data_IF_385795693604
#
_entry.id   IF_385795693604
#
_cell.length_a   1.000
_cell.length_b   1.000
_cell.length_c   1.000
_cell.angle_alpha   90.00
_cell.angle_beta   90.00
_cell.angle_gamma   90.00
#
_symmetry.space_group_name_H-M   'P 1'
#
loop_
_entity.id
_entity.type
_entity.pdbx_description
1 polymer ?
#
# COMPACT_ATOMS: atom_id res chain seq x y z
N UNK A 1 8.82 -1.22 -14.48
CA UNK A 1 7.84 -0.52 -14.00
C UNK A 1 8.79 -0.06 -12.62
N UNK A 2 9.28 -0.65 -11.70
CA UNK A 2 9.82 0.21 -10.95
C UNK A 2 11.59 0.16 -11.56
N UNK A 3 12.29 1.02 -11.05
CA UNK A 3 13.61 1.22 -11.51
C UNK A 3 14.24 1.74 -9.97
N UNK A 4 15.30 1.25 -9.50
CA UNK A 4 15.61 1.75 -7.94
C UNK A 4 17.61 1.51 -8.88
N UNK A 5 18.22 2.30 -8.37
CA UNK A 5 19.40 2.25 -8.61
C UNK A 5 20.46 3.35 -7.79
N UNK A 6 21.11 2.13 -7.34
CA UNK A 6 22.36 2.64 -5.92
C UNK A 6 21.82 3.56 -4.70
N UNK A 7 20.43 3.13 -4.13
CA UNK A 7 19.85 3.67 -3.82
C UNK A 7 20.54 3.34 -1.95
N UNK A 8 20.64 4.59 -1.55
CA UNK A 8 21.18 4.48 -0.12
C UNK A 8 20.28 5.78 0.84
N UNK A 9 19.63 5.03 1.89
CA UNK A 9 18.82 5.48 2.69
C UNK A 9 19.32 5.32 4.33
N UNK A 10 18.89 7.09 5.00
CA UNK A 10 19.56 6.43 6.58
C UNK A 10 18.02 6.13 7.66
N UNK A 11 17.76 6.15 8.57
CA UNK A 11 16.54 6.47 9.36
C UNK A 11 17.49 6.78 11.13
N UNK A 12 17.00 8.02 11.35
CA UNK A 12 17.70 8.41 12.14
C UNK A 12 19.52 9.07 11.67
N UNK A 13 20.31 8.77 12.40
CA UNK A 13 22.07 8.83 12.32
C UNK A 13 22.65 7.38 11.85
N UNK A 14 21.27 6.20 11.38
CA UNK A 14 22.18 5.00 10.55
C UNK A 14 21.72 4.88 9.01
N UNK A 15 22.45 4.31 8.23
CA UNK A 15 22.97 4.19 6.85
C UNK A 15 22.65 2.62 7.20
N UNK A 16 21.21 1.96 6.92
CA UNK A 16 20.58 1.24 6.42
C UNK A 16 20.32 0.46 5.12
N UNK A 17 20.11 1.16 3.85
CA UNK A 17 19.92 1.17 2.33
C UNK A 17 21.60 1.37 2.46
N UNK A 18 22.40 0.45 1.41
CA UNK A 18 23.72 1.07 0.97
C UNK A 18 24.00 0.67 -0.14
N UNK A 19 23.23 1.44 -1.31
CA UNK A 19 23.37 1.26 -2.83
C UNK A 19 22.64 0.00 -3.64
N UNK A 20 21.57 -0.39 -2.72
CA UNK A 20 20.50 -1.50 -3.37
C UNK A 20 20.42 -0.70 -5.27
N UNK A 21 19.96 -2.04 -5.50
CA UNK A 21 19.19 -1.38 -6.96
C UNK A 21 18.42 -2.89 -7.23
N UNK A 22 17.56 -2.47 -7.72
CA UNK A 22 16.53 -3.36 -8.41
C UNK A 22 15.58 -2.70 -9.06
N UNK A 23 15.28 -3.83 -10.23
CA UNK A 23 14.43 -3.30 -11.41
C UNK A 23 13.30 -5.13 -11.36
N UNK A 24 12.00 -3.99 -11.13
CA UNK A 24 10.86 -4.93 -11.32
C UNK A 24 9.80 -4.55 -12.59
N UNK A 25 9.13 -5.18 -13.41
CA UNK A 25 8.86 -4.97 -14.83
C UNK A 25 7.35 -5.58 -14.50
N UNK A 26 6.35 -4.92 -15.08
CA UNK A 26 5.05 -5.32 -15.15
C UNK A 26 5.00 -6.73 -15.14
N UNK A 27 3.74 -7.18 -14.32
CA UNK A 27 3.57 -8.50 -14.06
C UNK A 27 4.53 -9.20 -13.40
N UNK A 28 5.73 -9.05 -12.85
CA UNK A 28 6.26 -9.54 -12.00
C UNK A 28 6.22 -9.55 -10.63
N UNK A 29 6.89 -10.75 -9.73
CA UNK A 29 6.83 -10.75 -8.14
C UNK A 29 8.11 -10.77 -7.76
N UNK A 30 8.62 -10.13 -7.01
CA UNK A 30 10.23 -10.10 -6.46
C UNK A 30 9.78 -10.11 -5.19
N UNK A 31 10.23 -11.59 -4.26
CA UNK A 31 10.29 -11.59 -2.90
C UNK A 31 11.66 -10.78 -2.19
N UNK A 32 11.73 -9.89 -1.64
CA UNK A 32 12.85 -9.61 -0.87
C UNK A 32 12.92 -10.47 0.36
N UNK A 33 14.20 -11.41 0.72
CA UNK A 33 14.42 -11.87 1.48
C UNK A 33 15.34 -11.29 2.16
N UNK A 34 15.81 -11.71 3.80
CA UNK A 34 16.93 -11.19 4.46
C UNK A 34 17.17 -10.72 5.59
N UNK A 35 17.84 -11.29 7.02
CA UNK A 35 17.47 -11.17 8.09
C UNK A 35 16.98 -10.40 9.24
N UNK A 36 16.17 -10.09 10.19
CA UNK A 36 16.22 -8.78 10.90
C UNK A 36 17.17 -7.76 10.78
N UNK A 37 16.60 -6.44 10.50
CA UNK A 37 17.38 -5.36 10.37
C UNK A 37 18.22 -5.11 8.66
N UNK A 38 18.14 -5.98 7.90
CA UNK A 38 18.35 -5.63 6.58
C UNK A 38 18.26 -4.76 5.89
N UNK A 39 17.28 -3.92 6.22
CA UNK A 39 16.45 -3.11 5.85
C UNK A 39 15.09 -3.42 4.71
N UNK A 40 14.95 -4.47 4.67
CA UNK A 40 13.36 -4.46 4.10
C UNK A 40 12.22 -3.82 4.40
N UNK A 41 12.07 -3.34 5.65
CA UNK A 41 11.15 -2.55 5.97
C UNK A 41 11.48 -1.04 5.69
N UNK A 42 12.71 -0.50 5.87
CA UNK A 42 12.69 0.45 5.62
C UNK A 42 12.92 0.72 3.77
N UNK A 43 13.08 -0.24 3.29
CA UNK A 43 12.80 -0.07 1.93
C UNK A 43 11.68 0.11 1.07
N UNK A 44 10.36 -0.55 2.00
CA UNK A 44 9.40 -0.20 1.83
C UNK A 44 8.88 1.04 1.86
N UNK A 45 9.32 1.91 3.08
CA UNK A 45 9.00 3.10 3.80
C UNK A 45 9.31 4.27 3.08
N UNK A 46 10.91 4.10 2.70
CA UNK A 46 11.34 5.02 2.00
C UNK A 46 10.23 5.10 0.50
N UNK A 47 9.96 3.93 -0.07
CA UNK A 47 9.19 3.66 -1.40
C UNK A 47 8.06 4.34 -1.44
N UNK A 48 7.37 4.26 -0.32
CA UNK A 48 5.77 4.89 0.74
C UNK A 48 6.10 6.51 0.75
N UNK A 49 7.38 6.96 0.76
CA UNK A 49 7.43 8.31 1.10
C UNK A 49 7.24 8.87 2.96
N UNK A 50 7.37 7.67 3.12
CA UNK A 50 7.48 7.68 4.68
C UNK A 50 8.11 8.92 5.23
N UNK A 51 7.82 9.65 6.34
CA UNK A 51 8.78 10.96 7.17
C UNK A 51 10.06 9.88 8.08
N UNK A 52 10.68 10.09 8.53
CA UNK A 52 11.82 9.74 8.79
C UNK A 52 13.14 8.58 8.04
N UNK A 53 12.99 8.70 6.87
CA UNK A 53 13.29 7.65 5.87
C UNK A 53 14.11 8.43 5.00
N UNK A 54 15.43 9.25 5.12
CA UNK A 54 16.28 10.11 4.28
C UNK A 54 16.89 9.06 3.33
N UNK A 55 16.64 9.25 1.87
CA UNK A 55 17.38 8.98 0.90
C UNK A 55 18.30 9.97 0.85
N UNK A 56 19.79 9.69 0.97
CA UNK A 56 20.95 10.34 0.84
C UNK A 56 22.05 10.21 -0.83
N UNK A 57 21.56 8.90 -1.70
CA UNK A 57 21.85 9.08 -2.58
C UNK A 57 21.00 7.82 -3.27
N UNK A 58 21.18 8.25 -4.97
CA UNK A 58 20.97 7.23 -5.56
C UNK A 58 19.22 7.66 -6.39
N UNK A 59 18.44 6.70 -7.15
CA UNK A 59 17.64 7.12 -7.81
C UNK A 59 16.44 6.35 -7.60
N UNK A 60 15.09 6.45 -7.66
CA UNK A 60 14.28 5.83 -7.93
C UNK A 60 13.12 5.87 -8.61
N UNK A 61 12.72 5.36 -9.60
CA UNK A 61 11.73 5.56 -10.96
C UNK A 61 10.67 4.87 -10.96
N UNK A 62 9.55 5.03 -10.78
CA UNK A 62 8.03 4.55 -10.61
C UNK A 62 7.26 4.73 -12.03
N UNK A 63 7.07 4.02 -13.24
CA UNK A 63 6.30 4.35 -14.84
C UNK A 63 7.37 5.51 -15.37
N UNK A 64 8.38 5.50 -15.03
CA UNK A 64 9.01 6.52 -15.81
C UNK A 64 9.39 7.92 -15.04
N UNK A 65 8.63 8.02 -14.08
CA UNK A 65 8.38 9.19 -13.15
C UNK A 65 9.68 9.15 -11.93
N UNK A 66 10.08 10.54 -11.50
CA UNK A 66 11.36 10.16 -10.27
C UNK A 66 10.32 10.00 -8.86
N UNK A 67 10.38 9.04 -8.43
CA UNK A 67 9.18 8.82 -7.06
C UNK A 67 9.80 9.24 -5.67
N UNK A 68 11.32 9.80 -5.99
CA UNK A 68 11.57 10.82 -4.67
C UNK A 68 11.14 11.79 -4.86
N UNK A 69 10.82 12.64 -5.85
CA UNK A 69 10.19 13.93 -6.14
C UNK A 69 8.81 14.19 -5.98
N UNK A 70 8.20 12.83 -5.63
CA UNK A 70 6.50 12.50 -4.93
C UNK A 70 6.35 12.37 -3.69
N UNK A 71 5.06 13.43 -3.23
CA UNK A 71 4.67 13.37 -2.22
C UNK A 71 3.80 12.16 -1.65
N UNK A 72 3.59 11.22 -0.09
CA UNK A 72 3.51 10.50 -0.18
C UNK A 72 1.70 9.80 -0.84
N UNK A 73 1.39 10.83 -0.66
CA UNK A 73 -0.55 10.76 -1.08
C UNK A 73 -0.50 11.06 -2.69
N UNK A 74 0.80 11.34 -3.60
CA UNK A 74 0.63 11.37 -5.29
C UNK A 74 1.53 10.27 -5.70
N UNK A 75 2.16 9.79 -4.73
CA UNK A 75 2.94 7.77 -5.20
C UNK A 75 1.80 7.11 -4.97
N UNK A 76 0.77 7.01 -3.96
CA UNK A 76 -0.80 6.36 -3.82
C UNK A 76 -1.33 6.63 -5.06
N UNK A 77 -1.54 7.98 -5.83
CA UNK A 77 -1.94 8.77 -6.74
C UNK A 77 -1.50 8.23 -7.67
N UNK A 78 -0.19 8.29 -8.23
CA UNK A 78 0.15 7.17 -9.20
C UNK A 78 -0.04 5.61 -8.89
N UNK A 79 -0.63 5.07 -8.35
CA UNK A 79 -0.72 3.35 -8.47
C UNK A 79 -0.04 2.43 -7.38
N UNK A 80 1.30 3.13 -6.08
CA UNK A 80 1.85 2.80 -5.52
C UNK A 80 0.81 2.58 -3.82
N UNK A 81 1.16 0.92 -3.74
CA UNK A 81 0.72 0.78 -2.87
C UNK A 81 1.49 0.14 -1.41
N UNK A 82 1.21 0.06 -0.29
CA UNK A 82 1.96 0.03 1.27
C UNK A 82 0.74 -0.84 2.13
N UNK A 83 0.69 -2.47 1.83
CA UNK A 83 0.53 -2.59 3.17
C UNK A 83 1.10 -3.30 3.58
N UNK A 84 0.57 -2.77 4.78
CA UNK A 84 1.32 -2.95 6.56
C UNK A 84 1.68 -4.18 7.15
N UNK A 85 2.60 -4.85 7.97
CA UNK A 85 3.02 -5.64 8.68
C UNK A 85 1.68 -5.50 9.66
N UNK A 86 1.60 -4.63 10.37
CA UNK A 86 0.07 -4.19 10.84
C UNK A 86 -0.37 -3.29 10.88
N UNK A 87 -2.05 -3.68 10.16
CA UNK A 87 -2.39 -2.63 9.87
C UNK A 87 -3.16 -1.95 10.72
N UNK A 88 -3.27 0.17 10.58
CA UNK A 88 -3.71 0.56 11.33
C UNK A 88 -5.43 0.65 11.27
N UNK A 89 -5.71 0.80 12.70
CA UNK A 89 -7.15 1.47 13.07
C UNK A 89 -7.26 2.63 12.85
N UNK A 90 -8.33 3.17 12.38
CA UNK A 90 -9.01 4.70 12.26
C UNK A 90 -10.02 4.66 12.65
N UNK A 91 -10.36 4.82 13.90
CA UNK A 91 -11.75 4.79 14.72
C UNK A 91 -12.38 5.84 14.23
N UNK A 92 -13.90 6.06 14.30
CA UNK A 92 -14.82 6.81 13.39
C UNK A 92 -14.64 7.29 11.90
N UNK A 93 -14.00 6.35 11.09
CA UNK A 93 -13.43 6.77 9.48
C UNK A 93 -14.36 5.59 9.20
N UNK A 94 -15.39 4.97 8.45
CA UNK A 94 -15.63 3.96 8.13
C UNK A 94 -14.88 3.29 6.90
N UNK A 95 -15.12 2.33 6.36
CA UNK A 95 -14.13 1.68 5.48
C UNK A 95 -15.09 2.30 4.23
N UNK A 96 -16.07 2.17 4.24
CA UNK A 96 -16.57 2.81 2.81
C UNK A 96 -15.94 4.55 2.42
N UNK A 97 -16.35 5.14 3.70
CA UNK A 97 -15.78 6.06 3.30
C UNK A 97 -13.94 6.64 2.85
N UNK A 98 -13.33 5.70 3.71
CA UNK A 98 -11.97 5.66 3.20
C UNK A 98 -11.66 5.08 1.79
N UNK A 99 -12.33 4.33 1.16
CA UNK A 99 -12.24 3.55 0.11
C UNK A 99 -12.48 4.49 -0.83
N UNK A 100 -13.75 5.22 -0.80
CA UNK A 100 -14.60 6.56 -1.53
C UNK A 100 -13.38 7.69 -1.28
N UNK A 101 -12.98 8.02 -0.57
CA UNK A 101 -12.32 9.23 -0.63
C UNK A 101 -10.87 9.14 -1.53
N UNK A 102 -10.13 7.88 -1.12
CA UNK A 102 -9.20 7.48 -1.64
C UNK A 102 -8.89 7.20 -3.11
N UNK A 103 -10.75 6.44 -3.76
CA UNK A 103 -10.76 6.29 -4.92
C UNK A 103 -10.94 7.42 -5.53
N UNK A 104 -11.83 8.69 -5.37
CA UNK A 104 -11.97 9.74 -5.78
C UNK A 104 -10.65 10.49 -6.15
N UNK A 105 -10.00 10.72 -4.37
CA UNK A 105 -8.37 11.18 -4.72
C UNK A 105 -7.68 11.09 -5.91
N UNK A 106 -7.62 9.78 -6.27
CA UNK A 106 -6.50 9.06 -7.74
C UNK A 106 -7.42 9.74 -9.20
N UNK A 107 -8.63 9.15 -8.95
CA UNK A 107 -9.74 10.30 -10.32
C UNK A 107 -9.69 11.09 -10.16
N UNK A 108 -9.50 12.44 -9.02
CA UNK A 108 -8.99 13.35 -9.43
C UNK A 108 -8.23 14.56 -9.93
N UNK A 109 -6.39 13.27 -9.19
CA UNK A 109 -5.29 13.27 -9.37
C UNK A 109 -5.17 12.94 -11.21
N UNK A 110 -6.00 12.30 -11.75
CA UNK A 110 -5.98 11.93 -13.10
C UNK A 110 -6.70 12.68 -14.28
N UNK A 111 -7.31 13.67 -13.31
CA UNK A 111 -8.70 14.68 -14.19
C UNK A 111 -9.84 14.20 -14.74
N UNK A 112 -10.32 12.98 -13.92
CA UNK A 112 -11.50 12.70 -14.06
C UNK A 112 -12.63 13.04 -13.13
N UNK A 113 -13.82 12.43 -13.42
CA UNK A 113 -15.28 13.04 -12.45
C UNK A 113 -15.29 11.91 -11.22
N UNK A 114 -15.58 12.74 -9.86
CA UNK A 114 -15.70 11.52 -8.84
C UNK A 114 -16.96 10.45 -9.04
N UNK A 115 -16.79 9.48 -8.79
CA UNK A 115 -17.67 8.12 -8.87
C UNK A 115 -18.82 8.58 -7.75
N UNK A 116 -19.97 7.96 -8.53
CA UNK A 116 -21.60 8.41 -7.94
C UNK A 116 -21.44 7.19 -6.59
N UNK A 117 -22.23 8.02 -5.92
CA UNK A 117 -22.13 7.25 -4.76
C UNK A 117 -22.77 5.57 -4.67
N UNK A 118 -23.62 5.65 -5.59
CA UNK A 118 -24.56 4.25 -5.70
C UNK A 118 -23.72 3.02 -6.42
N UNK A 119 -23.08 3.98 -7.30
CA UNK A 119 -22.02 2.95 -8.17
C UNK A 119 -21.18 2.15 -7.74
N UNK A 120 -20.34 3.18 -6.77
CA UNK A 120 -19.44 3.30 -5.91
C UNK A 120 -19.93 1.88 -4.76
N UNK A 121 -20.47 1.89 -4.23
CA UNK A 121 -21.07 1.12 -3.18
C UNK A 121 -21.66 -0.30 -3.79
N UNK A 122 -22.11 -0.82 -5.47
CA UNK A 122 -22.76 -1.66 -6.09
C UNK A 122 -20.93 -1.91 -6.35
N UNK A 123 -20.05 -1.36 -7.12
CA UNK A 123 -18.85 -1.80 -7.16
C UNK A 123 -17.88 -2.64 -5.98
N UNK A 124 -18.03 -2.06 -4.81
CA UNK A 124 -17.16 -2.70 -3.34
C UNK A 124 -18.00 -3.31 -2.56
N UNK A 125 -19.35 -3.56 -2.72
CA UNK A 125 -19.87 -4.88 -2.38
C UNK A 125 -19.75 -6.26 -3.15
N UNK A 126 -19.28 -6.14 -4.68
CA UNK A 126 -19.03 -6.85 -5.50
C UNK A 126 -17.58 -7.58 -4.79
N UNK A 127 -16.52 -6.72 -4.78
CA UNK A 127 -15.27 -6.83 -3.85
C UNK A 127 -15.13 -7.48 -2.51
N UNK A 128 -15.95 -6.69 -1.71
CA UNK A 128 -16.45 -7.82 -0.43
C UNK A 128 -16.79 -9.15 -0.59
N UNK A 129 -17.66 -9.46 -1.40
CA UNK A 129 -18.22 -10.79 -1.49
C UNK A 129 -16.65 -11.66 -2.10
N UNK A 130 -16.14 -10.79 -3.19
CA UNK A 130 -14.46 -11.78 -3.28
C UNK A 130 -13.52 -12.01 -2.57
N UNK A 131 -13.10 -11.11 -1.25
CA UNK A 131 -12.31 -11.57 0.06
C UNK A 131 -13.24 -12.25 1.06
N UNK A 132 -14.60 -12.46 0.69
CA UNK A 132 -15.39 -13.03 1.49
C UNK A 132 -15.80 -12.11 3.22
N UNK A 133 -15.28 -11.01 3.00
CA UNK A 133 -15.66 -10.14 4.45
C UNK A 133 -17.24 -10.44 4.63
N UNK A 134 -17.67 -9.75 6.21
CA UNK A 134 -18.99 -9.25 5.99
C UNK A 134 -19.23 -7.86 5.39
N UNK A 135 -20.44 -7.96 4.64
CA UNK A 135 -20.58 -6.48 4.35
C UNK A 135 -20.64 -5.51 5.68
N UNK A 136 -21.16 -5.85 7.06
CA UNK A 136 -21.09 -5.36 7.88
C UNK A 136 -19.63 -4.50 8.37
N UNK A 137 -18.90 -5.16 7.94
CA UNK A 137 -17.22 -4.10 7.97
C UNK A 137 -17.15 -3.18 7.48
N UNK A 138 -17.63 -3.03 6.12
CA UNK A 138 -17.66 -1.46 5.18
C UNK A 138 -18.47 -0.25 6.17
N UNK A 139 -19.60 -0.39 6.99
CA UNK A 139 -19.95 0.67 7.98
C UNK A 139 -19.20 1.12 8.85
N UNK A 140 -18.18 -0.18 9.49
CA UNK A 140 -17.41 -0.14 10.76
C UNK A 140 -16.56 0.91 10.48
N UNK A 141 -15.57 1.39 11.84
CA UNK A 141 -14.18 2.10 11.21
C UNK A 141 -13.24 1.37 10.69
N UNK A 142 -12.18 1.73 9.96
CA UNK A 142 -11.34 1.23 9.22
C UNK A 142 -10.17 0.12 10.73
N UNK A 143 -10.52 -1.20 10.61
CA UNK A 143 -9.97 -2.09 11.31
C UNK A 143 -10.61 -1.61 12.80
N UNK A 144 -11.06 -1.73 12.73
CA UNK A 144 -11.58 -1.07 14.37
C UNK A 144 -11.96 -2.43 14.94
N UNK A 145 -11.46 -3.26 16.11
CA UNK A 145 -12.10 -4.12 16.89
C UNK A 145 -12.05 -5.62 15.88
N UNK A 146 -11.21 -5.25 14.19
CA UNK A 146 -11.00 -6.60 14.04
C UNK A 146 -10.11 -7.24 14.12
N UNK A 147 -10.32 -8.68 14.03
CA UNK A 147 -9.75 -9.30 14.59
C UNK A 147 -7.88 -9.44 13.29
N UNK A 148 -7.10 -10.15 13.26
CA UNK A 148 -5.96 -10.14 12.23
C UNK A 148 -6.22 -11.13 10.88
N UNK A 149 -7.44 -11.85 10.60
CA UNK A 149 -7.63 -12.23 9.96
C UNK A 149 -8.13 -11.23 8.63
N UNK A 150 -9.72 -10.27 9.63
CA UNK A 150 -10.53 -9.84 8.93
C UNK A 150 -9.85 -8.76 8.12
N UNK A 151 -8.94 -7.81 9.27
CA UNK A 151 -7.60 -6.64 8.74
C UNK A 151 -7.32 -7.06 7.13
N UNK A 152 -6.19 -8.17 7.07
CA UNK A 152 -5.98 -8.98 6.15
C UNK A 152 -7.18 -8.62 5.12
N UNK A 153 -8.33 -9.39 5.21
CA UNK A 153 -9.40 -9.68 4.12
C UNK A 153 -9.88 -7.78 3.86
N UNK A 154 -9.30 -6.73 4.83
CA UNK A 154 -9.97 -5.43 4.73
C UNK A 154 -8.91 -4.68 4.19
N UNK A 155 -7.53 -5.36 4.02
CA UNK A 155 -6.19 -5.04 3.31
C UNK A 155 -6.38 -5.10 1.80
N UNK A 156 -6.49 -6.80 1.11
CA UNK A 156 -7.25 -7.44 0.12
C UNK A 156 -7.82 -6.51 -0.54
N UNK A 157 -9.53 -6.20 0.45
CA UNK A 157 -10.39 -5.23 -0.44
C UNK A 157 -9.89 -3.89 -0.85
N UNK A 158 -8.85 -3.36 0.26
CA UNK A 158 -8.44 -1.77 -0.40
C UNK A 158 -7.12 -2.53 -1.52
N UNK A 159 -6.95 -3.17 -1.83
CA UNK A 159 -5.79 -3.48 -2.96
C UNK A 159 -7.09 -3.34 -4.25
N UNK A 160 -8.23 -4.24 -4.23
CA UNK A 160 -9.38 -4.85 -5.05
C UNK A 160 -9.56 -3.97 -5.30
N UNK A 161 -10.24 -2.53 -4.50
CA UNK A 161 -11.21 -1.65 -5.12
C UNK A 161 -10.07 0.05 -5.67
N UNK A 162 -8.98 -0.06 -4.90
CA UNK A 162 -7.71 1.01 -5.60
C UNK A 162 -7.06 0.76 -6.75
N UNK A 163 -7.06 -1.40 -7.03
CA UNK A 163 -6.26 -1.64 -8.38
C UNK A 163 -4.86 -0.81 -8.38
N UNK A 164 -3.88 -1.06 -7.71
CA UNK A 164 -2.94 -0.60 -7.71
C UNK A 164 -1.59 -0.86 -8.55
N UNK A 165 -0.80 -0.43 -9.05
CA UNK A 165 0.05 -0.61 -10.39
C UNK A 165 0.91 -1.53 -9.48
N UNK A 166 1.34 -1.31 -8.27
CA UNK A 166 2.79 -1.43 -7.79
C UNK A 166 2.22 -1.65 -6.10
N UNK A 167 2.36 -3.21 -5.99
CA UNK A 167 2.17 -3.51 -4.33
C UNK A 167 3.49 -3.92 -3.54
N UNK A 168 3.39 -2.99 -2.59
CA UNK A 168 4.82 -3.22 -1.76
C UNK A 168 3.80 -3.89 0.06
N UNK A 169 4.13 -5.36 -0.13
CA UNK A 169 3.60 -5.95 0.90
C UNK A 169 4.79 -6.40 1.93
N UNK A 170 4.26 -5.83 3.09
CA UNK A 170 4.88 -6.81 4.16
C UNK A 170 4.69 -7.75 4.40
N UNK A 171 5.36 -8.69 5.28
CA UNK A 171 5.17 -9.86 6.08
C UNK A 171 3.86 -10.09 6.00
N UNK A 172 2.79 -10.63 4.91
CA UNK A 172 1.45 -10.49 4.77
C UNK A 172 0.38 -12.02 5.15
N UNK A 173 1.66 -12.58 5.64
CA UNK A 173 1.19 -13.95 6.43
C UNK A 173 1.53 -14.22 8.18
N UNK A 174 2.06 -12.97 9.14
CA UNK A 174 2.21 -12.69 9.97
C UNK A 174 0.58 -12.89 10.53
N UNK A 175 0.36 -13.60 11.96
CA UNK A 175 -1.47 -13.85 12.25
C UNK A 175 -2.08 -14.02 11.61
N UNK A 176 -2.18 -15.12 10.41
CA UNK A 176 -2.53 -15.74 9.40
C UNK A 176 -2.91 -17.19 10.10
N UNK A 177 -3.89 -17.58 10.43
CA UNK A 177 -4.62 -19.21 10.64
C UNK A 177 -3.82 -19.96 9.40
N UNK A 178 -3.54 -20.61 9.23
CA UNK A 178 -3.44 -21.89 8.34
C UNK A 178 -4.35 -21.91 7.12
N UNK A 179 -5.58 -21.95 7.56
CA UNK A 179 -6.75 -22.01 6.99
C UNK A 179 -7.11 -20.40 5.84
N UNK A 180 -6.36 -19.67 6.18
CA UNK A 180 -6.71 -18.01 5.34
C UNK A 180 -5.40 -17.71 4.73
N UNK A 181 -4.42 -18.91 4.09
CA UNK A 181 -3.24 -18.63 3.45
C UNK A 181 -3.84 -19.52 2.16
#
# INVERSE_FOLDING_TARGET
>A
MLEISKLHARVEDKDILKGLSLSVKAGEVHAIMGPNGSGKSTLAHVLAGRDGYEVTEGDVRFQGKDLLALAPEERACEGLFLGFQYPVEIPGVTNTYLLKAAANARRKYRGESEVDAMEFLSFVRERVKKVQMNPDMLHRGVNEGFSGGEKKRNEILQMLVLEPSLMVLGETDAGLDIDAL
#
